data_IF_612765752689
#
_entry.id   IF_612765752689
#
_cell.length_a   1.000
_cell.length_b   1.000
_cell.length_c   1.000
_cell.angle_alpha   90.00
_cell.angle_beta   90.00
_cell.angle_gamma   90.00
#
_symmetry.space_group_name_H-M   'P 1'
#
loop_
_entity.id
_entity.type
_entity.pdbx_description
1 polymer ?
#
# COMPACT_ATOMS: atom_id res chain seq x y z
N UNK A 1 26.78 41.54 -50.63
CA UNK A 1 24.93 40.66 -50.54
C UNK A 1 25.15 39.05 -49.70
N UNK A 2 25.04 39.50 -48.77
CA UNK A 2 24.61 37.79 -47.86
C UNK A 2 23.53 37.65 -47.25
N UNK A 3 22.14 38.08 -47.57
CA UNK A 3 21.06 38.21 -47.22
C UNK A 3 20.22 36.40 -46.89
N UNK A 4 20.65 35.60 -47.79
CA UNK A 4 20.22 34.45 -47.63
C UNK A 4 20.21 32.96 -46.70
N UNK A 5 21.36 33.86 -45.88
CA UNK A 5 21.94 32.57 -45.14
C UNK A 5 21.80 33.34 -43.17
N UNK A 6 20.70 34.49 -43.34
CA UNK A 6 20.44 34.61 -41.71
C UNK A 6 18.95 34.55 -41.41
N UNK A 7 18.09 34.42 -42.57
CA UNK A 7 16.55 33.99 -42.58
C UNK A 7 16.54 32.39 -42.61
N UNK A 8 17.21 31.16 -43.13
CA UNK A 8 17.53 30.19 -42.73
C UNK A 8 17.66 29.57 -41.29
N UNK A 9 18.93 30.42 -40.76
CA UNK A 9 18.65 30.30 -39.34
C UNK A 9 18.17 30.78 -38.58
N UNK A 10 17.16 31.54 -39.03
CA UNK A 10 16.39 32.29 -37.95
C UNK A 10 15.13 31.20 -37.72
N UNK A 11 14.56 30.74 -39.41
CA UNK A 11 13.33 29.48 -39.53
C UNK A 11 13.87 28.33 -38.53
N UNK A 12 15.25 28.03 -38.52
CA UNK A 12 15.57 26.69 -38.40
C UNK A 12 15.76 27.10 -36.61
N UNK A 13 15.98 27.85 -36.16
CA UNK A 13 15.54 28.13 -34.92
C UNK A 13 14.03 28.34 -34.20
N UNK A 14 13.58 29.37 -35.20
CA UNK A 14 11.75 28.82 -34.55
C UNK A 14 11.54 27.79 -34.62
N UNK A 15 11.62 26.76 -35.35
CA UNK A 15 11.27 25.36 -35.48
C UNK A 15 11.72 24.51 -34.27
N UNK A 16 13.03 24.41 -34.01
CA UNK A 16 13.62 24.38 -32.35
C UNK A 16 12.84 24.59 -31.38
N UNK A 17 12.64 25.49 -31.33
CA UNK A 17 12.03 26.65 -30.32
C UNK A 17 10.33 26.28 -30.39
N UNK A 18 9.82 25.95 -31.54
CA UNK A 18 8.32 25.18 -31.08
C UNK A 18 7.92 23.94 -30.50
N UNK A 19 9.06 23.07 -31.42
CA UNK A 19 9.28 21.65 -31.26
C UNK A 19 9.48 21.22 -29.23
N UNK A 20 10.55 22.25 -28.91
CA UNK A 20 10.92 22.48 -27.46
C UNK A 20 9.30 22.73 -26.29
N UNK A 21 9.24 23.58 -27.06
CA UNK A 21 7.48 24.11 -26.43
C UNK A 21 6.33 22.92 -26.89
N UNK A 22 6.68 21.72 -27.66
CA UNK A 22 5.84 21.29 -27.70
C UNK A 22 5.92 19.84 -26.89
N UNK A 23 7.35 19.53 -26.77
CA UNK A 23 7.72 18.28 -25.88
C UNK A 23 7.74 19.25 -24.69
N UNK A 24 8.04 20.24 -24.08
CA UNK A 24 7.08 20.62 -22.73
C UNK A 24 6.12 20.73 -22.37
N UNK A 25 5.04 20.77 -23.28
CA UNK A 25 3.63 20.94 -23.41
C UNK A 25 3.12 18.93 -22.89
N UNK A 26 3.58 18.46 -24.02
CA UNK A 26 3.70 16.95 -23.41
C UNK A 26 4.05 16.28 -22.26
N UNK A 27 5.47 16.63 -22.23
CA UNK A 27 5.96 15.96 -20.84
C UNK A 27 4.79 16.75 -19.49
N UNK A 28 4.79 17.78 -19.67
CA UNK A 28 4.07 18.38 -18.65
C UNK A 28 2.78 17.75 -18.13
N UNK A 29 2.05 17.39 -19.84
CA UNK A 29 0.57 16.91 -19.47
C UNK A 29 1.13 15.43 -18.70
N UNK A 30 1.60 14.46 -19.52
CA UNK A 30 2.23 13.03 -19.11
C UNK A 30 2.30 13.43 -17.70
N UNK A 31 3.26 14.23 -17.39
CA UNK A 31 3.56 14.17 -15.43
C UNK A 31 2.28 14.74 -14.76
N UNK A 32 1.16 15.57 -15.23
CA UNK A 32 0.07 15.41 -14.27
C UNK A 32 -0.57 14.19 -14.52
N UNK A 33 -0.91 13.56 -15.44
CA UNK A 33 -1.30 12.18 -15.60
C UNK A 33 -0.75 11.56 -14.27
N UNK A 34 -0.07 11.62 -14.72
CA UNK A 34 1.14 10.09 -13.48
C UNK A 34 1.22 10.59 -12.04
N UNK A 35 0.78 11.69 -12.33
CA UNK A 35 0.40 12.52 -10.66
C UNK A 35 -1.06 11.69 -10.41
N UNK A 36 -1.91 11.98 -11.18
CA UNK A 36 -3.53 11.81 -10.70
C UNK A 36 -3.81 10.04 -10.75
N UNK A 37 -3.17 9.39 -11.28
CA UNK A 37 -2.98 8.06 -11.40
C UNK A 37 -2.23 7.37 -9.62
N UNK A 38 -1.18 7.96 -9.03
CA UNK A 38 -0.60 7.59 -8.45
C UNK A 38 -1.61 8.05 -7.23
N UNK A 39 -2.09 9.32 -7.58
CA UNK A 39 -3.37 9.33 -6.23
C UNK A 39 -4.64 9.06 -6.04
N UNK A 40 -4.61 8.31 -7.15
CA UNK A 40 -6.47 7.36 -7.30
C UNK A 40 -5.23 6.14 -6.82
N UNK A 41 -4.29 5.63 -7.04
CA UNK A 41 -4.21 4.44 -6.83
C UNK A 41 -3.92 4.00 -5.33
N UNK A 42 -3.36 5.32 -4.77
CA UNK A 42 -3.13 5.41 -2.60
C UNK A 42 -4.63 5.47 -2.23
N UNK A 43 -5.25 6.05 -2.92
CA UNK A 43 -6.85 6.11 -2.21
C UNK A 43 -7.29 4.90 -2.73
N UNK A 44 -7.27 4.29 -3.73
CA UNK A 44 -7.71 2.76 -3.74
C UNK A 44 -7.30 1.94 -2.78
N UNK A 45 -6.22 1.76 -2.24
CA UNK A 45 -5.60 0.97 -1.23
C UNK A 45 -5.53 1.30 -0.10
N UNK A 46 -6.15 2.31 0.48
CA UNK A 46 -6.10 2.84 1.50
C UNK A 46 -7.93 2.96 1.70
N UNK A 47 -9.07 2.25 0.80
CA UNK A 47 -10.27 2.10 0.55
C UNK A 47 -9.95 0.84 1.09
N UNK A 48 -9.05 -0.13 -0.07
CA UNK A 48 -9.18 -1.65 0.48
C UNK A 48 -8.99 -1.95 1.99
N UNK A 49 -7.59 -1.38 2.13
CA UNK A 49 -6.99 -1.44 3.35
C UNK A 49 -8.32 -1.49 4.43
N UNK A 50 -9.30 -0.48 4.49
CA UNK A 50 -10.15 0.07 5.64
C UNK A 50 -11.39 -0.94 5.11
N UNK A 51 -11.64 -1.71 4.36
CA UNK A 51 -12.40 -2.46 3.85
C UNK A 51 -12.25 -3.98 4.50
N UNK A 52 -10.61 -4.27 4.51
CA UNK A 52 -10.30 -5.73 4.51
C UNK A 52 -10.29 -5.70 6.69
N UNK A 53 -9.43 -4.52 6.98
CA UNK A 53 -9.63 -4.13 8.36
C UNK A 53 -11.10 -4.52 8.99
N UNK A 54 -11.91 -3.92 8.67
CA UNK A 54 -13.54 -4.06 8.88
C UNK A 54 -13.94 -5.22 8.68
N UNK A 55 -13.43 -5.94 7.57
CA UNK A 55 -14.17 -7.60 7.40
C UNK A 55 -13.38 -8.09 8.83
N UNK A 56 -11.81 -8.28 8.93
CA UNK A 56 -11.36 -8.66 9.81
C UNK A 56 -12.14 -8.18 11.51
N UNK A 57 -12.12 -7.28 11.85
CA UNK A 57 -12.78 -7.09 13.07
C UNK A 57 -14.27 -7.65 13.60
N UNK A 58 -14.70 -7.65 12.35
CA UNK A 58 -16.66 -8.10 12.38
C UNK A 58 -16.07 -9.82 12.57
N UNK A 59 -15.29 -10.85 12.16
CA UNK A 59 -14.99 -11.77 12.82
C UNK A 59 -14.47 -11.59 13.92
N UNK A 60 -13.40 -11.23 14.78
CA UNK A 60 -13.29 -11.27 16.21
C UNK A 60 -14.58 -10.71 16.52
N UNK A 61 -14.71 -9.38 16.38
CA UNK A 61 -16.21 -9.51 17.52
C UNK A 61 -17.26 -10.59 17.31
N UNK A 62 -17.36 -11.79 16.41
CA UNK A 62 -18.36 -12.84 15.69
C UNK A 62 -17.55 -14.22 16.52
N UNK A 63 -16.24 -13.82 17.32
CA UNK A 63 -15.40 -14.88 17.95
C UNK A 63 -15.76 -14.84 19.55
N UNK A 64 -16.08 -13.24 19.55
CA UNK A 64 -15.91 -12.83 20.99
C UNK A 64 -15.02 -12.00 22.03
N UNK A 65 -14.04 -11.89 20.95
CA UNK A 65 -12.43 -11.59 20.92
C UNK A 65 -12.90 -9.73 21.43
N UNK A 66 -13.57 -9.20 20.40
CA UNK A 66 -14.08 -7.80 21.19
C UNK A 66 -15.59 -8.05 21.66
N UNK A 67 -15.65 -7.06 21.80
CA UNK A 67 -16.97 -6.74 23.07
C UNK A 67 -18.16 -5.81 21.86
N UNK A 68 -17.17 -4.56 21.38
CA UNK A 68 -17.79 -3.86 20.52
C UNK A 68 -16.79 -3.57 18.57
N UNK A 69 -17.79 -3.16 17.99
CA UNK A 69 -17.60 -3.39 16.75
C UNK A 69 -15.86 -2.69 16.08
N UNK A 70 -16.00 -1.64 17.16
CA UNK A 70 -14.20 -0.88 16.58
C UNK A 70 -13.76 -0.40 17.87
N UNK A 71 -14.25 0.39 18.73
CA UNK A 71 -13.35 0.72 20.12
C UNK A 71 -13.04 -0.60 20.80
N UNK A 72 -13.23 -1.34 20.84
CA UNK A 72 -12.57 -2.71 21.72
C UNK A 72 -11.67 -3.16 21.19
N UNK A 73 -11.67 -3.40 19.74
CA UNK A 73 -10.98 -4.23 19.12
C UNK A 73 -9.74 -3.44 18.53
N UNK A 74 -9.63 -1.77 18.30
CA UNK A 74 -8.92 -0.97 18.30
C UNK A 74 -7.93 -0.89 19.83
N UNK A 75 -8.38 -0.57 20.88
CA UNK A 75 -7.64 -0.37 22.49
C UNK A 75 -6.75 -1.78 22.59
N UNK A 76 -7.46 -3.06 22.42
CA UNK A 76 -6.90 -4.38 22.40
C UNK A 76 -5.11 -4.10 21.31
N UNK A 77 -5.53 -3.43 20.40
CA UNK A 77 -4.49 -3.50 19.06
C UNK A 77 -3.86 -4.91 18.64
N UNK A 78 -4.83 -6.00 18.29
CA UNK A 78 -4.39 -7.38 18.47
C UNK A 78 -4.78 -7.38 16.25
N UNK A 79 -4.89 -6.17 15.89
CA UNK A 79 -4.97 -5.94 14.03
C UNK A 79 -4.35 -4.42 13.78
N UNK A 80 -3.54 -4.68 13.10
CA UNK A 80 -3.00 -3.38 12.55
C UNK A 80 -2.95 -3.84 10.76
N UNK A 81 -3.49 -2.70 10.45
CA UNK A 81 -3.51 -2.49 8.79
C UNK A 81 -2.94 -1.52 7.80
N UNK A 82 -2.03 -1.36 7.40
CA UNK A 82 -1.80 -0.25 7.08
C UNK A 82 -1.35 -0.68 5.86
N UNK A 83 -1.64 0.81 4.29
CA UNK A 83 -1.81 0.50 2.85
C UNK A 83 -0.07 1.05 2.70
N UNK A 84 0.21 0.52 1.43
CA UNK A 84 1.33 1.43 0.80
C UNK A 84 1.54 1.21 -0.57
N UNK A 85 2.42 1.77 -1.45
CA UNK A 85 2.18 1.96 -2.98
C UNK A 85 1.53 0.99 -3.77
N UNK A 86 1.60 -0.08 -3.30
CA UNK A 86 1.45 -1.60 -4.14
C UNK A 86 0.68 -2.61 -2.86
N UNK A 87 -0.12 -2.22 -1.62
CA UNK A 87 -0.67 -2.92 -1.15
C UNK A 87 -0.93 -2.56 0.08
N UNK A 88 -1.40 -4.26 1.21
CA UNK A 88 -1.93 -3.77 2.32
C UNK A 88 -0.75 -4.71 3.36
N UNK A 89 0.08 -4.15 4.63
CA UNK A 89 0.38 -4.84 5.21
C UNK A 89 -0.57 -4.73 6.59
N UNK A 90 -1.23 -6.37 6.90
CA UNK A 90 -1.57 -6.37 8.25
C UNK A 90 -0.95 -7.08 9.10
N UNK A 91 -0.79 -6.82 10.06
CA UNK A 91 -0.04 -7.27 11.61
C UNK A 91 -1.12 -7.53 12.70
N UNK A 92 -1.30 -8.91 12.84
CA UNK A 92 -2.05 -9.92 14.28
C UNK A 92 -0.96 -9.99 15.15
N UNK A 93 -2.00 -9.55 16.33
CA UNK A 93 -0.80 -10.13 17.92
C UNK A 93 -1.75 -10.74 18.48
N UNK A 94 -0.83 -11.77 19.21
CA UNK A 94 -1.72 -12.84 20.29
C UNK A 94 -2.96 -13.94 20.12
N UNK A 95 -3.12 -14.01 18.61
CA UNK A 95 -4.01 -14.69 18.12
C UNK A 95 -3.83 -16.29 18.62
N UNK A 96 -4.53 -16.75 19.04
CA UNK A 96 -5.14 -18.59 18.82
C UNK A 96 -4.66 -18.97 16.89
N UNK A 97 -4.38 -20.46 16.94
CA UNK A 97 -4.31 -20.75 15.85
C UNK A 97 -5.52 -21.05 14.70
N UNK A 98 -6.43 -21.69 15.72
CA UNK A 98 -7.99 -21.74 15.19
C UNK A 98 -8.55 -20.08 14.68
N UNK A 99 -8.68 -18.96 14.89
CA UNK A 99 -8.58 -18.00 15.04
C UNK A 99 -7.68 -17.30 13.75
N UNK A 100 -6.65 -17.37 14.02
CA UNK A 100 -5.68 -17.11 12.31
C UNK A 100 -6.10 -17.81 11.38
N UNK A 101 -6.46 -18.70 11.60
CA UNK A 101 -7.00 -19.48 9.92
C UNK A 101 -7.86 -18.79 9.48
N UNK A 102 -9.01 -18.46 10.03
CA UNK A 102 -10.18 -17.92 10.35
C UNK A 102 -10.07 -16.35 9.48
N UNK A 103 -9.18 -15.31 9.82
CA UNK A 103 -8.47 -14.23 9.65
C UNK A 103 -7.79 -14.22 8.49
N UNK A 104 -6.89 -15.55 7.97
CA UNK A 104 -6.28 -15.70 6.97
C UNK A 104 -6.75 -15.61 6.02
N UNK A 105 -7.93 -16.58 6.11
CA UNK A 105 -9.19 -17.03 4.71
C UNK A 105 -9.83 -15.51 4.56
N UNK A 106 -10.47 -14.36 5.21
CA UNK A 106 -10.70 -13.22 5.17
C UNK A 106 -9.48 -12.42 3.85
N UNK A 107 -8.16 -12.77 4.45
CA UNK A 107 -7.26 -12.17 3.43
C UNK A 107 -7.12 -12.62 2.59
N UNK A 108 -6.66 -13.64 2.56
CA UNK A 108 -6.83 -14.60 1.03
C UNK A 108 -7.89 -14.43 -0.06
N UNK A 109 -9.08 -14.75 0.77
CA UNK A 109 -10.58 -14.13 -0.36
C UNK A 109 -10.27 -12.97 -0.84
N UNK A 110 -9.86 -11.87 -0.15
CA UNK A 110 -10.25 -10.35 -0.33
C UNK A 110 -8.73 -10.22 -1.86
N UNK A 111 -7.43 -11.32 -1.41
CA UNK A 111 -6.26 -11.16 -2.29
C UNK A 111 -6.73 -11.53 -3.63
N UNK A 112 -7.63 -13.16 -3.54
CA UNK A 112 -8.71 -13.36 -5.14
C UNK A 112 -9.86 -12.26 -5.68
N UNK A 113 -10.59 -11.61 -4.74
CA UNK A 113 -11.33 -10.60 -5.16
C UNK A 113 -10.92 -9.65 -5.96
N UNK A 114 -9.44 -9.13 -5.35
CA UNK A 114 -8.59 -8.34 -6.10
C UNK A 114 -8.18 -8.35 -7.52
N UNK A 115 -8.45 -9.41 -7.88
CA UNK A 115 -7.66 -10.18 -9.03
C UNK A 115 -6.41 -10.34 -8.89
N UNK A 116 -5.62 -10.88 -7.72
CA UNK A 116 -4.00 -10.39 -7.12
C UNK A 116 -3.56 -9.25 -7.69
N UNK A 117 -3.90 -8.03 -7.70
CA UNK A 117 -3.41 -6.74 -8.04
C UNK A 117 -3.12 -6.18 -6.50
N UNK A 118 -3.56 -6.38 -5.64
CA UNK A 118 -2.81 -6.27 -4.56
C UNK A 118 -2.64 -6.97 -3.26
N UNK A 119 -1.02 -6.67 -3.11
CA UNK A 119 -0.21 -7.34 -2.18
C UNK A 119 -0.64 -7.25 -0.92
N UNK A 120 -0.88 -8.46 -0.12
CA UNK A 120 -1.17 -8.47 1.30
C UNK A 120 0.27 -9.49 2.02
N UNK A 121 0.53 -8.48 2.69
CA UNK A 121 2.03 -8.64 3.43
C UNK A 121 1.40 -9.21 4.78
N UNK A 122 1.38 -10.26 5.51
CA UNK A 122 0.92 -10.45 6.81
C UNK A 122 2.05 -11.09 7.91
N UNK A 123 1.87 -10.05 9.04
CA UNK A 123 3.12 -10.75 9.90
C UNK A 123 1.66 -11.13 11.18
N UNK A 124 2.52 -11.87 11.67
CA UNK A 124 1.81 -12.75 12.98
C UNK A 124 2.92 -12.41 14.52
N UNK A 125 2.32 -12.19 15.07
CA UNK A 125 3.17 -11.90 16.58
C UNK A 125 2.74 -12.36 17.56
N UNK A 126 3.20 -13.11 18.50
CA UNK A 126 2.80 -14.27 19.44
C UNK A 126 2.50 -13.27 20.42
N UNK A 127 3.01 -12.09 20.60
CA UNK A 127 2.98 -11.34 21.91
C UNK A 127 2.65 -9.80 21.33
N UNK A 128 1.47 -9.25 22.63
CA UNK A 128 0.65 -7.53 21.99
C UNK A 128 1.84 -6.77 21.55
N UNK A 129 1.39 -5.51 21.00
CA UNK A 129 2.43 -4.42 20.74
C UNK A 129 2.68 -3.96 21.99
N UNK A 130 2.49 -4.25 22.92
CA UNK A 130 2.59 -3.26 24.24
C UNK A 130 3.96 -4.01 25.23
N UNK A 131 3.14 -5.27 24.74
CA UNK A 131 4.21 -6.33 25.60
C UNK A 131 6.07 -6.17 24.20
N UNK A 132 5.67 -6.46 23.44
CA UNK A 132 6.75 -6.33 22.41
C UNK A 132 7.52 -5.21 22.68
N UNK A 133 6.65 -3.83 22.51
CA UNK A 133 7.37 -2.30 23.61
C UNK A 133 8.73 -3.08 24.77
N UNK A 134 7.70 -2.97 25.74
CA UNK A 134 8.04 -3.51 26.90
C UNK A 134 9.32 -4.61 27.14
N UNK A 135 9.47 -5.50 26.01
CA UNK A 135 10.52 -6.49 26.14
C UNK A 135 11.46 -6.46 25.22
N UNK A 136 11.31 -5.50 23.87
CA UNK A 136 12.23 -4.64 23.24
C UNK A 136 13.09 -3.58 23.98
N UNK A 137 12.67 -3.07 24.73
CA UNK A 137 13.56 -2.33 25.69
C UNK A 137 13.90 -3.11 26.52
N UNK A 138 14.01 -4.11 26.87
CA UNK A 138 14.57 -4.87 27.86
C UNK A 138 15.73 -6.02 27.27
N UNK A 139 15.53 -6.60 25.38
CA UNK A 139 15.86 -7.70 25.33
C UNK A 139 16.13 -7.28 23.86
N UNK A 140 17.06 -7.18 23.13
CA UNK A 140 17.81 -7.43 21.50
C UNK A 140 17.98 -8.75 20.87
N UNK A 141 17.53 -9.67 20.81
CA UNK A 141 18.37 -9.54 19.15
C UNK A 141 17.13 -9.84 18.15
N UNK A 142 17.45 -9.75 16.62
CA UNK A 142 16.77 -9.27 15.61
C UNK A 142 15.62 -10.58 15.14
N UNK A 143 14.35 -9.52 14.63
CA UNK A 143 13.23 -10.17 14.28
C UNK A 143 14.01 -11.37 12.67
N UNK A 144 13.03 -12.72 12.82
CA UNK A 144 13.24 -13.32 11.80
C UNK A 144 12.39 -12.97 10.48
N UNK A 145 12.17 -12.94 9.00
CA UNK A 145 11.83 -12.50 8.11
C UNK A 145 11.18 -13.36 6.92
N UNK A 146 9.93 -14.31 7.54
CA UNK A 146 9.60 -15.25 6.61
C UNK A 146 9.17 -14.73 5.20
N UNK A 147 9.52 -14.72 3.93
CA UNK A 147 9.32 -13.95 2.63
C UNK A 147 8.46 -15.27 2.10
N UNK A 148 6.73 -15.08 1.79
CA UNK A 148 6.21 -15.91 0.49
C UNK A 148 6.85 -15.59 -0.72
N UNK A 149 7.96 -16.38 -0.88
CA UNK A 149 8.01 -16.47 -2.54
C UNK A 149 7.28 -17.35 -3.52
N UNK A 150 6.64 -16.65 -4.74
CA UNK A 150 6.08 -17.28 -5.83
C UNK A 150 7.01 -18.37 -6.23
N UNK A 151 6.61 -19.83 -6.12
CA UNK A 151 7.00 -21.05 -6.94
C UNK A 151 6.64 -20.77 -8.45
N UNK A 152 7.69 -20.65 -9.38
CA UNK A 152 7.48 -20.85 -10.91
C UNK A 152 7.14 -22.26 -10.74
#
# INVERSE_FOLDING_TARGET
MNFGNKTLRSRGAQLLILIAILTLAYTSVEFVFSIKDAILHERRYQAETKDLIEKLYRQLKKNSICKDHKSDCLDKELIFGQSYNEGITLEFYSMNNKLMAELLAICLDKYIESNREIEIAIYIHEETKQERVHKFLWQLPSPSLIKLERKK
#
